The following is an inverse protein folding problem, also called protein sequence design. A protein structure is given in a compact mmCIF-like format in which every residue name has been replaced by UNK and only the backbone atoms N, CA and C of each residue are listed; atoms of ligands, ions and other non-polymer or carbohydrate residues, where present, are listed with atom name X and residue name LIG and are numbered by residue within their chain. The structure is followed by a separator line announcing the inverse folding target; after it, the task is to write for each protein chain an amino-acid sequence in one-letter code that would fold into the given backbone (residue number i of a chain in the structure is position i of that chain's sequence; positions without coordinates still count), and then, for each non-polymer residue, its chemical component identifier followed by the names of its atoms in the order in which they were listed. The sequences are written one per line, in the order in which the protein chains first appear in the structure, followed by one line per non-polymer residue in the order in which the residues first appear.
data_IF_589220562057
#
_entry.id   IF_589220562057
#
_cell.length_a   1.000
_cell.length_b   1.000
_cell.length_c   1.000
_cell.angle_alpha   90.00
_cell.angle_beta   90.00
_cell.angle_gamma   90.00
#
_symmetry.space_group_name_H-M   'P 1'
#
loop_
_entity.id
_entity.type
_entity.pdbx_description
1 polymer ?
#
# COMPACT_ATOMS: atom_id res chain seq x y z
N UNK A 1 -7.20 23.08 28.84
CA UNK A 1 -7.45 22.26 27.81
C UNK A 1 -8.79 22.16 28.25
N UNK A 2 -10.27 22.45 27.25
CA UNK A 2 -11.47 21.66 27.49
C UNK A 2 -11.39 20.28 27.05
N UNK A 3 -12.07 19.53 28.02
CA UNK A 3 -12.49 17.85 27.74
C UNK A 3 -12.65 17.03 26.58
N UNK A 4 -12.82 18.16 25.54
CA UNK A 4 -12.75 17.78 24.12
C UNK A 4 -11.48 17.80 23.43
N UNK A 5 -10.56 18.37 23.71
CA UNK A 5 -9.20 18.83 23.38
C UNK A 5 -8.41 17.67 23.97
N UNK A 6 -8.66 17.29 25.31
CA UNK A 6 -7.94 16.53 26.17
C UNK A 6 -8.40 14.87 25.55
N UNK A 7 -9.78 14.96 25.16
CA UNK A 7 -9.70 13.41 24.33
C UNK A 7 -9.24 13.08 22.99
N UNK A 8 -9.48 14.27 22.40
CA UNK A 8 -9.17 14.22 20.80
C UNK A 8 -7.52 14.18 20.66
N UNK A 9 -7.07 15.07 21.07
CA UNK A 9 -5.10 15.01 21.20
C UNK A 9 -4.23 14.42 21.90
N UNK A 10 -5.18 13.83 23.20
CA UNK A 10 -4.46 13.43 24.31
C UNK A 10 -4.70 11.64 24.27
N UNK A 11 -5.99 11.12 23.70
CA UNK A 11 -6.20 9.55 24.17
C UNK A 11 -6.32 9.28 22.54
N UNK A 12 -7.24 9.82 21.53
CA UNK A 12 -7.33 9.15 20.00
C UNK A 12 -6.08 8.67 19.78
N UNK A 13 -4.87 9.56 19.73
CA UNK A 13 -4.20 9.25 18.54
C UNK A 13 -2.78 7.52 19.46
N UNK A 14 -3.13 7.56 20.66
CA UNK A 14 -2.60 6.58 21.03
C UNK A 14 -3.44 5.06 21.12
N UNK A 15 -4.77 5.77 21.16
CA UNK A 15 -5.66 4.34 20.71
C UNK A 15 -5.97 3.98 18.99
N UNK A 16 -5.53 5.20 18.03
CA UNK A 16 -5.78 4.82 16.85
C UNK A 16 -3.96 4.05 16.35
N UNK A 17 -2.94 4.00 17.20
CA UNK A 17 -1.81 3.94 16.82
C UNK A 17 -2.06 2.56 17.04
N UNK A 18 -2.67 1.69 18.48
CA UNK A 18 -2.40 0.41 18.93
C UNK A 18 -3.33 -0.50 18.03
N UNK A 19 -5.05 0.35 17.32
CA UNK A 19 -5.77 -0.97 16.86
C UNK A 19 -4.97 -0.22 15.17
N UNK A 20 -3.98 0.14 14.45
CA UNK A 20 -3.63 0.42 13.14
C UNK A 20 -2.27 -0.58 13.80
N UNK A 21 -1.59 -0.53 13.92
CA UNK A 21 -0.50 -1.74 14.64
C UNK A 21 -1.11 -3.41 15.11
N UNK A 22 -2.24 -3.28 15.75
CA UNK A 22 -2.37 -4.38 15.74
C UNK A 22 -3.44 -5.23 14.84
N UNK A 23 -4.21 -4.33 14.33
CA UNK A 23 -5.13 -4.65 12.98
C UNK A 23 -4.35 -4.77 11.88
N UNK A 24 -3.14 -4.24 11.84
CA UNK A 24 -2.36 -4.49 10.34
C UNK A 24 -1.65 -5.73 10.96
N UNK A 25 -1.29 -5.80 11.54
CA UNK A 25 -0.48 -7.16 12.23
C UNK A 25 -1.41 -8.68 12.02
N UNK A 26 -2.21 -8.22 12.64
CA UNK A 26 -3.46 -9.42 12.40
C UNK A 26 -4.14 -9.66 10.96
N UNK A 27 -4.10 -8.84 9.55
CA UNK A 27 -4.26 -8.83 8.67
C UNK A 27 -3.31 -9.30 7.98
N UNK A 28 -1.49 -9.15 8.27
CA UNK A 28 -0.66 -9.98 7.69
C UNK A 28 -0.68 -11.29 8.12
N UNK A 29 -1.03 -11.69 9.18
CA UNK A 29 -0.86 -12.85 9.96
C UNK A 29 -2.24 -13.80 9.11
N UNK A 30 -3.07 -12.99 9.38
CA UNK A 30 -4.33 -14.18 8.08
C UNK A 30 -3.53 -14.37 7.00
N UNK A 31 -3.60 -13.47 6.08
CA UNK A 31 -3.19 -13.31 4.82
C UNK A 31 -2.09 -14.34 4.48
N UNK A 32 -0.92 -14.42 5.58
CA UNK A 32 0.30 -15.39 5.28
C UNK A 32 -0.35 -16.40 5.92
N UNK A 33 -1.35 -17.01 6.37
CA UNK A 33 -1.93 -18.32 6.57
C UNK A 33 -3.15 -18.90 5.69
N UNK A 34 -3.61 -18.01 5.24
CA UNK A 34 -4.66 -18.34 4.28
C UNK A 34 -3.95 -18.74 2.64
N UNK A 35 -4.25 -20.34 3.06
CA UNK A 35 -3.95 -21.12 1.59
C UNK A 35 -4.40 -20.68 0.77
N UNK A 36 -3.88 -20.43 -0.78
CA UNK A 36 -4.26 -19.55 -2.01
C UNK A 36 -5.02 -20.78 -2.34
N UNK A 37 -6.51 -20.24 -2.88
CA UNK A 37 -7.40 -21.04 -3.04
C UNK A 37 -6.76 -21.48 -5.04
N UNK A 38 -6.47 -22.53 -5.42
CA UNK A 38 -6.67 -22.99 -6.92
C UNK A 38 -5.33 -22.44 -7.69
N UNK A 39 -4.31 -23.45 -8.15
CA UNK A 39 -3.59 -22.81 -9.49
C UNK A 39 -4.35 -21.95 -10.31
N UNK A 40 -4.49 -20.45 -10.38
CA UNK A 40 -4.60 -19.58 -11.41
C UNK A 40 -3.84 -19.48 -12.88
N UNK A 41 -4.33 -20.09 -13.40
CA UNK A 41 -3.88 -20.83 -14.84
C UNK A 41 -3.76 -19.49 -15.49
N UNK A 42 -3.51 -17.80 -15.09
CA UNK A 42 -3.59 -16.80 -15.08
C UNK A 42 -2.18 -16.35 -16.04
N UNK A 43 -2.30 -16.13 -17.46
CA UNK A 43 -1.20 -15.61 -17.87
C UNK A 43 -0.19 -16.61 -17.91
N UNK A 44 0.93 -16.44 -19.10
CA UNK A 44 2.28 -17.55 -19.29
C UNK A 44 2.97 -16.52 -18.34
N UNK A 45 3.44 -17.15 -17.49
CA UNK A 45 4.85 -17.21 -16.38
C UNK A 45 5.38 -15.91 -17.15
N UNK A 46 5.99 -14.64 -16.45
CA UNK A 46 6.94 -13.81 -16.95
C UNK A 46 8.56 -14.69 -17.65
N UNK A 47 8.63 -14.22 -19.02
CA UNK A 47 10.08 -14.72 -19.41
C UNK A 47 11.33 -14.26 -18.48
N UNK A 48 11.16 -14.70 -17.35
CA UNK A 48 12.44 -14.17 -16.61
C UNK A 48 12.69 -14.29 -14.82
N UNK A 49 12.97 -13.55 -14.48
CA UNK A 49 12.71 -13.13 -13.26
C UNK A 49 11.48 -12.72 -12.65
N UNK A 50 10.71 -13.86 -11.70
CA UNK A 50 9.36 -13.57 -11.31
C UNK A 50 9.42 -12.42 -10.86
N UNK A 51 10.36 -12.03 -9.45
CA UNK A 51 10.81 -11.50 -8.49
C UNK A 51 11.02 -9.78 -9.19
N UNK A 52 11.93 -9.94 -10.49
CA UNK A 52 11.91 -8.95 -11.23
C UNK A 52 10.89 -8.39 -11.83
N UNK A 53 9.83 -9.36 -12.46
CA UNK A 53 8.69 -8.54 -13.28
C UNK A 53 7.48 -8.25 -12.14
N UNK A 54 7.68 -8.65 -11.15
CA UNK A 54 6.64 -8.21 -9.89
C UNK A 54 7.24 -6.85 -9.69
N UNK A 55 8.15 -6.77 -8.88
CA UNK A 55 9.09 -5.62 -8.83
C UNK A 55 8.78 -4.56 -9.61
N UNK A 56 9.15 -4.98 -11.40
CA UNK A 56 8.98 -3.62 -11.47
C UNK A 56 7.58 -3.35 -12.24
N UNK A 57 6.55 -4.28 -12.36
CA UNK A 57 4.94 -4.12 -12.20
C UNK A 57 4.55 -2.84 -11.27
N UNK A 58 5.15 -3.30 -9.61
CA UNK A 58 4.73 -2.81 -8.86
C UNK A 58 5.30 -1.35 -8.37
N UNK A 59 6.56 -1.05 -9.19
CA UNK A 59 7.16 0.59 -8.83
C UNK A 59 7.15 1.14 -10.08
N UNK A 60 6.75 0.45 -11.64
CA UNK A 60 6.70 1.44 -13.14
C UNK A 60 5.19 1.18 -13.21
N UNK A 61 4.73 0.11 -12.97
CA UNK A 61 3.60 -0.24 -13.97
C UNK A 61 3.76 -0.32 -15.03
N UNK A 62 4.40 -1.03 -15.60
CA UNK A 62 4.95 -0.91 -17.38
C UNK A 62 3.24 -1.64 -17.57
N UNK A 63 2.51 -2.68 -17.21
CA UNK A 63 1.09 -2.86 -17.69
C UNK A 63 0.17 -2.04 -18.12
N UNK A 64 0.27 -1.27 -17.11
CA UNK A 64 -0.94 -0.13 -17.01
C UNK A 64 -0.46 1.30 -17.86
N UNK A 65 0.85 1.11 -18.28
CA UNK A 65 1.34 1.83 -19.55
C UNK A 65 0.96 1.60 -20.71
N UNK A 66 1.08 0.35 -20.97
CA UNK A 66 0.80 -0.47 -22.71
C UNK A 66 -0.96 -0.13 -22.27
N UNK A 67 -1.64 0.06 -21.28
CA UNK A 67 -3.31 -0.75 -21.43
C UNK A 67 -3.99 1.05 -21.61
N UNK A 68 -3.05 1.65 -20.27
CA UNK A 68 -3.79 2.97 -20.06
C UNK A 68 -2.94 4.31 -19.86
N UNK A 69 -2.39 5.49 -21.19
CA UNK A 69 -1.42 5.82 -20.46
C UNK A 69 -1.81 7.17 -19.62
N UNK A 70 -2.78 7.41 -19.87
CA UNK A 70 -3.90 8.30 -18.67
C UNK A 70 -3.93 8.21 -17.11
N UNK A 71 -4.24 6.89 -17.20
CA UNK A 71 -4.54 6.71 -15.72
C UNK A 71 -3.02 6.20 -14.99
N UNK A 72 -1.92 5.60 -16.10
CA UNK A 72 -0.70 5.74 -15.53
C UNK A 72 -0.04 7.04 -15.06
N UNK A 73 -0.60 7.95 -16.08
CA UNK A 73 0.30 9.67 -15.82
C UNK A 73 -0.25 9.83 -14.00
N UNK A 74 -1.41 9.85 -14.20
CA UNK A 74 -2.00 10.19 -12.78
C UNK A 74 -1.83 9.63 -11.71
N UNK A 75 -1.88 8.15 -11.80
CA UNK A 75 -1.53 6.87 -10.69
C UNK A 75 -0.16 7.51 -10.29
N UNK A 76 1.09 8.00 -11.08
CA UNK A 76 2.37 8.50 -10.85
C UNK A 76 2.28 9.93 -10.19
N UNK A 77 1.68 10.55 -10.77
CA UNK A 77 1.81 11.69 -10.62
C UNK A 77 0.67 12.07 -9.00
N UNK A 78 -0.08 11.10 -8.44
CA UNK A 78 -0.65 10.77 -6.92
C UNK A 78 0.50 10.55 -6.21
N UNK A 79 1.22 9.11 -6.49
CA UNK A 79 2.19 8.46 -5.49
C UNK A 79 2.76 9.35 -5.47
N UNK A 80 3.73 9.94 -5.93
CA UNK A 80 4.94 11.05 -5.92
C UNK A 80 4.34 12.45 -4.89
N UNK A 81 3.04 12.82 -5.22
CA UNK A 81 2.44 13.35 -4.29
C UNK A 81 2.79 13.24 -2.83
N UNK A 82 2.12 11.84 -2.78
CA UNK A 82 2.12 11.00 -1.42
C UNK A 82 3.34 11.14 -0.93
N UNK A 83 4.05 10.44 -1.53
CA UNK A 83 5.99 10.38 -1.55
C UNK A 83 6.46 12.02 -0.69
N UNK A 84 5.78 13.07 -1.55
CA UNK A 84 6.27 14.65 -0.64
C UNK A 84 5.80 14.81 0.45
N UNK A 85 4.31 14.55 0.09
CA UNK A 85 4.25 14.96 1.53
C UNK A 85 4.19 14.35 2.47
N UNK A 86 4.75 13.02 3.25
CA UNK A 86 4.99 12.54 3.66
C UNK A 86 6.72 12.78 4.14
N UNK A 87 7.73 13.36 3.32
CA UNK A 87 8.57 13.57 3.27
C UNK A 87 8.69 15.14 4.23
N UNK A 88 7.41 15.73 3.60
CA UNK A 88 7.17 16.79 4.10
C UNK A 88 6.97 17.48 5.91
N UNK A 89 6.49 15.72 6.12
CA UNK A 89 6.25 15.92 7.25
C UNK A 89 6.75 15.25 8.52
N UNK A 90 8.09 14.78 7.19
CA UNK A 90 9.84 14.13 8.42
C UNK A 90 10.44 15.13 8.52
N UNK A 91 10.37 16.50 8.08
CA UNK A 91 11.04 17.61 7.81
C UNK A 91 10.37 18.62 8.79
#
# INVERSE_FOLDING_TARGET
MNAFQFFVGGILPYVAVIVFVVGMGYRFYVWFTTPQPGKMTLTPAPKGSLAGSVLAETLFFPSLFKGDKVLWLFSWFFHATLVLIVLGHIR
#
